data_IF_692466002678
#
_entry.id   IF_692466002678
#
_cell.length_a   1.000
_cell.length_b   1.000
_cell.length_c   1.000
_cell.angle_alpha   90.00
_cell.angle_beta   90.00
_cell.angle_gamma   90.00
#
_symmetry.space_group_name_H-M   'P 1'
#
loop_
_entity.id
_entity.type
_entity.pdbx_description
1 polymer ?
#
# COMPACT_ATOMS: atom_id res chain seq x y z
N UNK A 1 -3.88 -11.37 -3.15
CA UNK A 1 -4.20 -10.93 -2.31
C UNK A 1 -3.80 -9.51 -2.74
N UNK A 2 -4.51 -8.25 -2.27
CA UNK A 2 -4.57 -6.74 -2.46
C UNK A 2 -3.82 -6.18 -0.97
N UNK A 3 -3.23 -5.36 -1.44
CA UNK A 3 -2.95 -4.36 0.17
C UNK A 3 -2.71 -3.02 -0.33
N UNK A 4 -2.92 -2.05 0.68
CA UNK A 4 -2.63 -0.57 0.13
C UNK A 4 -0.88 -0.31 1.42
N UNK A 5 -0.37 0.18 1.14
CA UNK A 5 0.77 1.00 1.71
C UNK A 5 0.93 2.14 1.81
N UNK A 6 1.23 2.81 2.47
CA UNK A 6 0.97 4.23 2.88
C UNK A 6 2.45 4.61 3.18
N UNK A 7 2.89 5.79 2.42
CA UNK A 7 4.32 6.01 2.86
C UNK A 7 4.45 7.92 2.88
N UNK A 8 5.52 8.35 3.37
CA UNK A 8 5.42 9.66 3.87
C UNK A 8 6.50 9.63 2.22
N UNK A 9 6.15 11.01 1.41
CA UNK A 9 7.03 10.90 0.21
C UNK A 9 8.06 11.77 0.06
N UNK A 10 7.93 12.79 1.55
CA UNK A 10 9.11 13.06 1.98
C UNK A 10 10.44 12.21 2.63
N UNK A 11 9.90 10.92 2.95
CA UNK A 11 10.61 10.13 3.19
C UNK A 11 11.52 8.90 2.23
N UNK A 12 10.23 8.70 1.50
CA UNK A 12 10.45 7.74 1.19
C UNK A 12 8.99 7.87 -0.04
N UNK A 13 9.40 8.03 -1.74
CA UNK A 13 8.46 8.53 -2.25
C UNK A 13 7.99 7.15 -3.83
N UNK A 14 6.93 7.17 -4.37
CA UNK A 14 6.81 6.40 -5.39
C UNK A 14 7.58 6.12 -6.47
N UNK A 15 8.29 7.49 -6.79
CA UNK A 15 9.14 7.83 -7.63
C UNK A 15 10.58 7.51 -7.09
N UNK A 16 10.67 7.32 -5.86
CA UNK A 16 11.88 6.82 -5.36
C UNK A 16 11.97 4.99 -5.81
N UNK A 17 10.53 4.69 -5.47
CA UNK A 17 10.58 3.05 -5.25
C UNK A 17 11.00 2.87 -7.31
N UNK A 18 10.39 3.70 -8.11
CA UNK A 18 10.49 3.38 -9.48
C UNK A 18 12.01 3.43 -9.92
N UNK A 19 12.93 4.41 -9.42
CA UNK A 19 14.37 4.72 -9.38
C UNK A 19 15.12 2.54 -8.89
N UNK A 20 14.86 2.26 -7.69
CA UNK A 20 15.37 1.58 -6.62
C UNK A 20 14.59 0.23 -7.47
N UNK A 21 13.84 0.46 -8.03
CA UNK A 21 13.25 -1.07 -8.80
C UNK A 21 12.60 -2.06 -8.26
N UNK A 22 12.82 -2.02 -6.42
CA UNK A 22 12.78 -2.95 -5.57
C UNK A 22 13.41 -2.49 -3.86
N UNK A 23 12.51 -2.47 -3.02
CA UNK A 23 13.10 -2.15 -2.01
C UNK A 23 12.25 -3.17 -0.60
N UNK A 24 12.96 -2.64 0.48
CA UNK A 24 12.34 -3.83 1.60
C UNK A 24 11.37 -2.85 2.65
N UNK A 25 9.82 -3.32 2.16
CA UNK A 25 9.30 -2.34 3.62
C UNK A 25 9.22 -2.84 4.69
N UNK A 26 9.95 -2.29 5.68
CA UNK A 26 9.93 -2.70 7.08
C UNK A 26 9.79 -1.70 7.98
N UNK A 27 9.98 -1.73 9.16
CA UNK A 27 9.92 -0.48 10.23
C UNK A 27 8.22 0.00 10.30
N UNK A 28 7.60 -0.68 10.36
CA UNK A 28 6.26 -1.07 10.53
C UNK A 28 6.19 -0.86 11.99
N UNK A 29 5.39 -0.63 12.97
CA UNK A 29 5.29 -0.75 14.30
C UNK A 29 3.91 -0.71 14.63
N UNK A 30 3.08 -0.54 14.43
CA UNK A 30 1.39 -0.85 14.00
C UNK A 30 1.37 -2.20 14.66
N UNK A 31 1.06 -2.56 15.60
CA UNK A 31 0.03 -4.36 15.62
C UNK A 31 -0.36 -4.83 14.73
N UNK A 32 -1.28 -4.14 13.72
CA UNK A 32 -2.26 -4.37 12.68
C UNK A 32 -1.87 -4.42 11.41
N UNK A 33 -0.91 -3.60 11.61
CA UNK A 33 -0.34 -3.29 9.80
C UNK A 33 1.20 -4.57 9.77
N UNK A 34 1.37 -5.13 11.21
CA UNK A 34 2.47 -5.79 10.99
C UNK A 34 2.09 -7.05 10.74
N UNK A 35 0.89 -7.40 11.31
CA UNK A 35 -0.01 -8.63 11.10
C UNK A 35 -0.43 -8.53 9.56
N UNK A 36 -0.44 -7.89 8.77
CA UNK A 36 -0.83 -7.54 7.14
C UNK A 36 -0.12 -7.77 6.35
N UNK A 37 1.28 -7.21 7.22
CA UNK A 37 2.54 -7.37 6.43
C UNK A 37 2.92 -8.95 6.51
N UNK A 38 2.95 -9.40 7.21
CA UNK A 38 3.33 -11.08 8.61
C UNK A 38 2.20 -12.15 7.19
N UNK A 39 1.08 -11.63 6.64
CA UNK A 39 0.40 -12.06 6.14
C UNK A 39 0.03 -12.13 4.68
N UNK A 40 1.28 -11.48 4.05
CA UNK A 40 1.36 -11.05 2.80
C UNK A 40 1.65 -12.35 2.16
N UNK A 41 1.59 -12.37 0.68
CA UNK A 41 2.03 -13.65 0.09
C UNK A 41 2.82 -12.92 -1.24
N UNK A 42 3.62 -13.83 -1.40
CA UNK A 42 4.21 -13.79 -2.88
C UNK A 42 3.64 -13.68 -4.21
N UNK A 43 3.76 -12.62 -4.42
CA UNK A 43 2.96 -12.48 -5.95
C UNK A 43 1.32 -11.38 -5.61
N UNK A 44 1.74 -11.00 -4.34
CA UNK A 44 0.64 -9.88 -3.83
C UNK A 44 0.88 -8.66 -4.45
N UNK A 45 -0.61 -7.87 -5.04
CA UNK A 45 -0.67 -6.75 -5.86
C UNK A 45 -0.80 -5.56 -4.88
N UNK A 46 -0.51 -4.69 -4.91
CA UNK A 46 0.06 -3.80 -3.72
C UNK A 46 -0.46 -2.43 -4.63
N UNK A 47 -0.96 -1.13 -3.96
CA UNK A 47 -1.50 -0.02 -4.17
C UNK A 47 -0.02 0.56 -3.25
N UNK A 48 0.67 1.63 -4.11
CA UNK A 48 1.13 2.49 -3.19
C UNK A 48 0.50 4.13 -3.04
N UNK A 49 0.05 4.00 -1.80
CA UNK A 49 -0.40 5.79 -1.28
C UNK A 49 0.86 6.29 -0.33
N UNK A 50 0.78 7.91 -1.19
CA UNK A 50 1.13 9.03 -0.87
C UNK A 50 0.76 9.71 0.31
N UNK A 51 1.35 9.84 1.68
CA UNK A 51 0.71 10.97 2.26
C UNK A 51 0.78 12.22 2.38
N UNK A 52 0.80 12.98 3.52
CA UNK A 52 1.25 14.46 3.41
C UNK A 52 0.29 15.03 2.82
N UNK A 53 0.94 16.19 1.78
CA UNK A 53 -0.05 17.07 1.00
C UNK A 53 -0.55 16.16 -0.13
N UNK A 54 0.07 15.03 -0.78
CA UNK A 54 -0.41 14.46 -1.75
C UNK A 54 -1.91 13.92 -1.99
N UNK A 55 -1.97 13.02 -0.29
CA UNK A 55 -2.90 11.95 -0.28
C UNK A 55 -3.99 11.12 -1.41
N UNK A 56 -2.89 10.57 -1.83
CA UNK A 56 -3.09 10.18 -3.22
C UNK A 56 -2.64 8.42 -3.44
N UNK A 57 -3.57 7.69 -3.79
CA UNK A 57 -3.04 6.43 -4.40
C UNK A 57 -2.55 6.75 -5.59
N UNK A 58 -0.88 6.55 -5.98
CA UNK A 58 0.17 6.91 -7.03
C UNK A 58 0.31 5.95 -7.92
N UNK A 59 0.71 4.69 -7.41
CA UNK A 59 1.25 3.64 -8.05
C UNK A 59 0.93 2.51 -7.51
N UNK A 60 1.66 1.18 -8.27
CA UNK A 60 1.68 -0.04 -7.82
C UNK A 60 2.84 -0.80 -7.90
N UNK A 61 3.06 -1.76 -6.81
CA UNK A 61 3.78 -2.77 -6.74
C UNK A 61 3.48 -4.46 -6.89
N UNK A 62 4.58 -5.34 -6.17
CA UNK A 62 4.15 -6.77 -6.15
C UNK A 62 5.16 -7.00 -5.21
N UNK A 63 4.27 -7.69 -4.45
CA UNK A 63 5.21 -8.52 -3.15
C UNK A 63 6.32 -9.81 -3.80
N UNK A 64 7.55 -8.99 -3.89
CA UNK A 64 8.31 -10.38 -4.00
C UNK A 64 8.24 -11.51 -3.14
N UNK A 65 8.73 -11.15 -1.97
CA UNK A 65 9.34 -12.17 -0.80
C UNK A 65 8.81 -11.96 0.62
N UNK A 66 8.63 -12.20 1.54
CA UNK A 66 7.84 -11.72 2.96
C UNK A 66 9.35 -12.73 3.80
N UNK A 67 10.30 -12.01 4.32
CA UNK A 67 10.90 -12.28 5.78
C UNK A 67 9.82 -12.00 6.99
N UNK A 68 9.43 -13.26 7.77
CA UNK A 68 8.87 -13.23 8.87
C UNK A 68 9.38 -13.97 10.27
N UNK A 69 10.65 -14.21 10.12
CA UNK A 69 11.35 -14.46 10.74
C UNK A 69 11.46 -14.29 12.50
N UNK A 70 11.19 -12.59 12.11
CA UNK A 70 10.95 -12.31 13.25
C UNK A 70 9.40 -11.87 12.92
N UNK A 71 8.81 -12.18 13.56
CA UNK A 71 7.12 -12.49 13.46
C UNK A 71 6.93 -10.91 14.14
N UNK A 72 7.52 -9.80 15.05
CA UNK A 72 6.96 -8.97 15.23
C UNK A 72 7.52 -7.56 14.46
N UNK A 73 8.36 -8.10 13.29
CA UNK A 73 9.59 -7.03 12.42
C UNK A 73 9.19 -7.80 11.00
N UNK A 74 8.34 -8.00 10.21
CA UNK A 74 8.20 -8.75 9.32
C UNK A 74 8.93 -7.76 8.12
N UNK A 75 9.83 -8.09 6.94
CA UNK A 75 10.18 -7.25 6.26
C UNK A 75 9.44 -7.83 4.85
N UNK A 76 9.08 -7.12 4.13
CA UNK A 76 8.84 -7.70 3.04
C UNK A 76 9.37 -6.68 1.21
N UNK A 77 9.86 -7.67 0.61
CA UNK A 77 10.56 -7.18 -0.27
C UNK A 77 9.38 -6.91 -1.27
N UNK A 78 9.34 -5.46 -2.21
CA UNK A 78 8.73 -5.06 -3.22
C UNK A 78 9.28 -5.01 -4.00
N UNK A 79 8.76 -4.98 -5.33
CA UNK A 79 8.64 -4.51 -6.73
C UNK A 79 7.72 -3.52 -7.62
N UNK A 80 8.28 -2.23 -8.05
CA UNK A 80 7.97 -1.17 -8.74
C UNK A 80 6.71 -1.91 -9.73
N UNK A 81 5.72 -1.30 -9.74
CA UNK A 81 4.72 -1.40 -11.18
C UNK A 81 4.55 -0.67 -11.78
N UNK A 82 3.50 0.10 -11.64
CA UNK A 82 3.25 0.77 -13.04
C UNK A 82 2.91 2.39 -12.15
N UNK A 83 3.07 3.72 -12.20
CA UNK A 83 2.18 4.76 -11.91
C UNK A 83 0.87 4.60 -12.72
N UNK A 84 -0.12 5.31 -11.47
CA UNK A 84 -1.69 5.02 -11.27
C UNK A 84 -1.51 6.24 -12.89
N UNK A 85 -2.38 6.19 -13.74
CA UNK A 85 -2.47 7.04 -14.80
C UNK A 85 -3.47 8.50 -14.16
N UNK A 86 -4.38 8.19 -13.36
CA UNK A 86 -5.10 8.91 -12.91
C UNK A 86 -4.96 8.64 -11.26
N UNK A 87 -4.20 9.53 -10.85
CA UNK A 87 -3.65 8.95 -8.98
C UNK A 87 -5.58 9.72 -8.23
N UNK A 88 -5.68 8.75 -7.54
CA UNK A 88 -6.83 8.81 -6.83
C UNK A 88 -6.72 9.21 -5.26
N UNK A 89 -7.27 10.57 -4.98
CA UNK A 89 -7.25 11.26 -4.38
C UNK A 89 -8.21 10.20 -3.05
N UNK A 90 -7.21 10.88 -1.43
CA UNK A 90 -8.27 10.53 -0.54
C UNK A 90 -10.20 10.95 -0.16
N UNK A 91 -9.99 11.82 -0.85
CA UNK A 91 -11.55 12.58 -1.02
C UNK A 91 -12.39 11.53 -1.67
N UNK A 92 -11.74 11.17 -3.04
CA UNK A 92 -12.34 10.21 -3.79
C UNK A 92 -12.74 8.92 -3.26
N UNK A 93 -11.65 8.81 -2.62
CA UNK A 93 -11.55 7.33 -2.01
C UNK A 93 -12.56 7.34 -0.98
N UNK A 94 -13.16 8.34 -0.24
CA UNK A 94 -14.02 8.72 0.81
C UNK A 94 -15.32 8.89 -0.19
N UNK A 95 -15.65 9.05 -1.30
CA UNK A 95 -17.00 9.48 -2.02
C UNK A 95 -17.18 7.93 -2.98
N UNK A 96 -16.21 7.21 -2.75
CA UNK A 96 -16.57 5.63 -3.32
C UNK A 96 -17.05 4.99 -2.48
N UNK A 97 -18.32 4.61 -2.67
CA UNK A 97 -19.07 2.83 -1.86
C UNK A 97 -18.14 2.13 -1.46
N UNK A 98 -17.29 1.89 -2.54
CA UNK A 98 -16.44 0.60 -2.29
C UNK A 98 -15.63 0.62 -1.16
N UNK A 99 -15.29 2.03 -1.20
CA UNK A 99 -14.68 1.87 0.71
C UNK A 99 -14.93 2.20 1.62
N UNK A 100 -16.43 2.53 1.92
CA UNK A 100 -17.41 2.89 2.97
C UNK A 100 -16.99 2.00 4.21
N UNK A 101 -16.46 1.24 4.44
CA UNK A 101 -16.17 0.17 5.28
C UNK A 101 -14.82 -0.14 5.24
N UNK A 102 -14.01 0.27 4.17
CA UNK A 102 -12.87 0.25 4.34
C UNK A 102 -11.48 0.45 5.46
N UNK A 103 -10.57 0.01 6.09
CA UNK A 103 -10.21 0.64 7.08
C UNK A 103 -9.03 1.40 6.57
N UNK A 104 -8.94 2.29 5.31
CA UNK A 104 -8.45 3.06 4.50
C UNK A 104 -9.13 4.02 5.36
N UNK A 105 -10.66 4.10 4.85
CA UNK A 105 -11.40 5.10 6.02
C UNK A 105 -11.77 5.13 7.04
N UNK A 106 -11.74 4.50 7.61
CA UNK A 106 -12.36 4.44 9.15
C UNK A 106 -11.02 3.80 9.85
N UNK A 107 -10.00 3.66 9.57
CA UNK A 107 -9.15 3.73 10.61
C UNK A 107 -7.43 4.69 9.49
N UNK A 108 -7.90 5.97 9.55
CA UNK A 108 -6.55 6.73 9.26
C UNK A 108 -5.46 6.83 8.98
N UNK A 109 -4.97 5.99 10.47
CA UNK A 109 -3.57 6.03 10.60
C UNK A 109 -3.11 4.38 10.73
N UNK A 110 -3.87 3.45 9.64
CA UNK A 110 -3.20 2.26 9.77
C UNK A 110 -2.56 2.64 8.51
N UNK A 111 -1.26 1.87 8.45
CA UNK A 111 -0.33 2.00 7.09
C UNK A 111 -0.42 1.15 6.52
N UNK A 112 -0.58 0.15 6.40
CA UNK A 112 -0.52 -1.16 6.15
C UNK A 112 -2.60 -1.38 5.65
N UNK A 113 -2.75 -1.71 5.08
CA UNK A 113 -4.53 -1.51 4.01
C UNK A 113 -4.86 -2.95 3.61
N UNK A 114 -5.83 -3.81 3.98
CA UNK A 114 -5.89 -4.73 2.84
C UNK A 114 -6.93 -4.15 1.93
N UNK A 115 -7.12 -4.76 0.52
CA UNK A 115 -8.01 -4.47 -0.18
C UNK A 115 -8.84 -5.25 -1.09
N UNK A 116 -10.30 -5.08 -0.93
CA UNK A 116 -10.63 -6.34 -2.54
C UNK A 116 -10.24 -6.23 -3.52
N UNK A 117 -10.64 -7.32 -4.34
CA UNK A 117 -10.68 -6.81 -6.05
C UNK A 117 -10.65 -6.09 -6.88
N UNK A 118 -12.24 -5.24 -5.94
CA UNK A 118 -12.67 -4.75 -6.65
C UNK A 118 -12.08 -3.03 -6.65
N UNK A 119 -11.70 -2.90 -4.88
CA UNK A 119 -11.15 -1.73 -4.22
C UNK A 119 -9.86 -1.51 -5.58
N UNK A 120 -8.83 -2.62 -5.41
CA UNK A 120 -7.62 -2.16 -6.14
C UNK A 120 -8.46 -1.86 -7.30
N UNK A 121 -8.92 -2.10 -8.23
CA UNK A 121 -9.18 -1.89 -9.70
C UNK A 121 -9.65 -1.06 -9.92
N UNK A 122 -10.56 -0.54 -8.47
CA UNK A 122 -10.54 0.78 -8.44
C UNK A 122 -10.25 1.81 -8.97
N UNK A 123 -8.89 1.49 -7.65
CA UNK A 123 -7.66 2.69 -7.87
C UNK A 123 -6.91 2.56 -8.56
N UNK A 124 -6.48 1.04 -9.66
CA UNK A 124 -5.96 1.22 -10.82
C UNK A 124 -6.67 1.76 -11.93
N UNK A 125 -8.22 2.40 -11.50
CA UNK A 125 -9.09 2.37 -12.92
C UNK A 125 -9.33 1.08 -13.86
N UNK A 126 -9.40 -0.01 -13.58
CA UNK A 126 -9.90 -1.02 -14.30
C UNK A 126 -11.34 -1.14 -14.33
#
# INVERSE_FOLDING_TARGET
>A
MHYLLKTEPSEYSFADLLRDGTTVWDGVSNPTAVKHLREMSDGACLIIYETGDHKSAVGTATVVSVNASDPKKPAVTIKAGKPIAKPVSLAQIKSNKLFAESPLVLIGRLSVVPLTPGQYNSLVGA
#
